data_IF_145282921708
#
_entry.id   IF_145282921708
#
_cell.length_a   1.000
_cell.length_b   1.000
_cell.length_c   1.000
_cell.angle_alpha   90.00
_cell.angle_beta   90.00
_cell.angle_gamma   90.00
#
_symmetry.space_group_name_H-M   'P 1'
#
loop_
_entity.id
_entity.type
_entity.pdbx_description
1 polymer ?
#
# COMPACT_ATOMS: atom_id res chain seq x y z
N UNK A 1 -14.72 6.84 -4.36
CA UNK A 1 -14.60 7.51 -5.59
C UNK A 1 -15.94 8.32 -6.21
N UNK A 2 -15.23 8.93 -7.21
CA UNK A 2 -16.32 9.93 -8.20
C UNK A 2 -15.91 9.68 -9.20
N UNK A 3 -16.98 9.51 -10.23
CA UNK A 3 -16.80 9.34 -11.60
C UNK A 3 -16.36 10.65 -12.35
N UNK A 4 -15.46 11.04 -13.64
CA UNK A 4 -14.46 11.42 -13.43
C UNK A 4 -14.44 10.87 -15.61
N UNK A 5 -14.81 12.06 -15.94
CA UNK A 5 -15.20 11.60 -17.44
C UNK A 5 -13.62 11.95 -18.34
N UNK A 6 -12.68 10.96 -19.03
CA UNK A 6 -12.10 11.29 -19.43
C UNK A 6 -12.35 11.24 -20.70
N UNK A 7 -11.84 12.16 -21.90
CA UNK A 7 -12.54 11.80 -23.29
C UNK A 7 -13.99 11.32 -23.43
N UNK A 8 -14.78 11.82 -22.98
CA UNK A 8 -15.95 10.79 -22.77
C UNK A 8 -16.31 9.58 -21.82
N UNK A 9 -14.80 8.85 -21.62
CA UNK A 9 -15.45 7.83 -21.11
C UNK A 9 -15.10 7.71 -19.65
N UNK A 10 -16.25 7.07 -19.00
CA UNK A 10 -16.32 7.39 -17.24
C UNK A 10 -14.99 6.70 -16.68
N UNK A 11 -14.68 6.59 -16.07
CA UNK A 11 -13.66 6.29 -15.05
C UNK A 11 -13.76 6.90 -13.27
N UNK A 12 -13.24 6.25 -12.53
CA UNK A 12 -13.07 6.03 -11.03
C UNK A 12 -12.29 6.93 -10.85
N UNK A 13 -12.52 8.04 -10.00
CA UNK A 13 -11.22 8.65 -9.78
C UNK A 13 -11.15 9.13 -7.88
N UNK A 14 -10.40 8.23 -7.18
CA UNK A 14 -10.08 8.30 -5.91
C UNK A 14 -10.32 9.75 -5.47
N UNK A 15 -11.06 9.51 -3.66
CA UNK A 15 -11.40 10.72 -3.68
C UNK A 15 -11.01 10.96 -1.92
N UNK A 16 -10.21 9.67 -1.51
CA UNK A 16 -9.65 9.39 -0.13
C UNK A 16 -8.41 8.35 -0.56
N UNK A 17 -7.77 8.27 0.64
CA UNK A 17 -6.60 7.69 0.99
C UNK A 17 -7.36 5.95 0.51
N UNK A 18 -8.19 5.63 1.08
CA UNK A 18 -8.75 4.34 1.50
C UNK A 18 -9.06 3.12 -0.06
N UNK A 19 -9.35 4.12 -0.87
CA UNK A 19 -9.58 3.66 -2.52
C UNK A 19 -8.40 3.65 -3.34
N UNK A 20 -7.05 4.28 -2.48
CA UNK A 20 -5.85 4.39 -3.48
C UNK A 20 -5.56 2.97 -2.77
N UNK A 21 -5.21 1.61 -3.82
CA UNK A 21 -4.48 0.44 -3.45
C UNK A 21 -2.90 0.85 -3.27
N UNK A 22 -2.12 -0.26 -2.65
CA UNK A 22 -1.29 -0.18 -1.97
C UNK A 22 -0.28 -0.19 -3.24
N UNK A 23 -0.12 -0.98 -4.23
CA UNK A 23 0.39 -0.97 -5.35
C UNK A 23 0.61 0.33 -5.90
N UNK A 24 -0.63 0.71 -6.31
CA UNK A 24 -1.05 2.38 -6.38
C UNK A 24 0.09 3.28 -5.82
N UNK A 25 -0.20 3.40 -4.75
CA UNK A 25 0.76 4.17 -3.83
C UNK A 25 2.39 3.90 -3.80
N UNK A 26 2.84 2.74 -3.84
CA UNK A 26 4.07 2.63 -4.34
C UNK A 26 4.43 3.13 -5.64
N UNK A 27 3.67 2.57 -6.48
CA UNK A 27 4.49 3.62 -8.18
C UNK A 27 3.92 5.49 -7.85
N UNK A 28 3.18 5.71 -7.29
CA UNK A 28 2.87 7.26 -6.56
C UNK A 28 4.50 7.99 -6.46
N UNK A 29 5.13 6.77 -5.41
CA UNK A 29 6.04 7.62 -4.94
C UNK A 29 7.69 7.00 -5.73
N UNK A 30 7.49 6.18 -6.44
CA UNK A 30 8.64 5.94 -7.12
C UNK A 30 8.71 6.80 -8.90
N UNK A 31 7.65 7.02 -9.19
CA UNK A 31 7.15 7.58 -10.67
C UNK A 31 7.94 8.92 -10.35
N UNK A 32 8.62 9.12 -11.90
CA UNK A 32 9.16 10.59 -12.27
C UNK A 32 8.21 10.76 -13.25
N UNK A 33 6.90 10.78 -13.47
CA UNK A 33 5.81 10.99 -14.90
C UNK A 33 5.19 12.22 -14.52
N UNK A 34 5.42 13.18 -13.13
CA UNK A 34 4.82 13.92 -12.53
C UNK A 34 3.58 14.10 -12.66
N UNK A 35 2.54 14.99 -12.61
CA UNK A 35 0.84 15.03 -12.45
C UNK A 35 0.19 13.88 -13.73
N UNK A 36 0.34 14.08 -14.65
CA UNK A 36 0.28 12.90 -15.98
C UNK A 36 0.29 11.48 -15.42
N UNK A 37 1.40 10.92 -14.82
CA UNK A 37 1.92 9.72 -14.45
C UNK A 37 1.09 9.37 -13.16
N UNK A 38 0.79 10.56 -12.61
CA UNK A 38 0.21 10.33 -11.18
C UNK A 38 -1.53 10.01 -11.07
N UNK A 39 -2.08 10.75 -12.22
CA UNK A 39 -2.81 10.42 -13.14
C UNK A 39 -3.57 9.51 -13.53
N UNK A 40 -2.68 8.94 -14.30
CA UNK A 40 -2.12 7.76 -15.04
C UNK A 40 -2.17 6.05 -14.13
N UNK A 41 -1.44 6.14 -13.02
CA UNK A 41 -1.43 5.19 -11.62
C UNK A 41 -2.52 5.34 -11.15
N UNK A 42 -3.41 6.39 -10.65
CA UNK A 42 -4.75 6.39 -10.30
C UNK A 42 -5.88 5.96 -11.02
N UNK A 43 -5.34 6.01 -12.09
CA UNK A 43 -6.66 6.01 -13.05
C UNK A 43 -6.63 4.40 -14.19
N UNK A 44 -5.79 3.87 -13.81
CA UNK A 44 -5.09 2.46 -14.74
C UNK A 44 -5.22 3.72 -16.16
N UNK A 45 -4.84 4.48 -16.69
CA UNK A 45 -4.75 5.17 -17.62
C UNK A 45 -4.23 4.63 -18.29
N UNK A 46 -3.18 5.29 -19.43
CA UNK A 46 -2.14 5.39 -20.04
C UNK A 46 -2.10 6.71 -20.17
N UNK A 47 -0.20 6.99 -19.48
CA UNK A 47 0.05 8.65 -19.66
C UNK A 47 -0.18 9.32 -20.91
N UNK A 48 0.01 8.59 -22.35
CA UNK A 48 0.33 9.42 -23.57
C UNK A 48 -1.51 9.61 -24.10
N UNK A 49 -2.38 8.46 -23.46
CA UNK A 49 -3.59 9.30 -23.37
C UNK A 49 -4.20 10.27 -22.52
N UNK A 50 -4.37 10.50 -21.54
CA UNK A 50 -4.08 11.59 -20.61
C UNK A 50 -2.83 12.88 -21.16
N UNK A 51 -2.00 12.71 -21.55
CA UNK A 51 -1.54 14.39 -22.24
C UNK A 51 -2.19 14.85 -23.02
N UNK A 52 -3.13 14.52 -24.36
CA UNK A 52 -3.98 14.98 -25.05
C UNK A 52 -4.79 15.95 -24.79
N UNK A 53 -5.16 15.78 -23.04
CA UNK A 53 -6.64 16.46 -22.20
C UNK A 53 -5.63 17.29 -21.15
N UNK A 54 -4.83 17.98 -21.10
CA UNK A 54 -4.59 18.55 -20.63
C UNK A 54 -5.18 20.12 -20.12
N UNK A 55 -5.89 20.40 -21.72
CA UNK A 55 -6.96 21.70 -20.95
C UNK A 55 -8.47 21.21 -20.32
N UNK A 56 -8.77 20.00 -20.71
CA UNK A 56 -9.72 19.66 -20.20
C UNK A 56 -10.30 20.11 -18.86
N UNK A 57 -11.85 20.57 -18.44
CA UNK A 57 -12.42 20.83 -17.15
C UNK A 57 -12.22 19.42 -15.96
N UNK A 58 -11.98 18.05 -16.99
CA UNK A 58 -11.86 16.85 -15.86
C UNK A 58 -10.50 16.35 -15.51
N UNK A 59 -9.82 17.37 -16.57
CA UNK A 59 -8.11 16.75 -16.06
C UNK A 59 -7.90 18.27 -14.82
N UNK A 60 -8.48 19.25 -15.18
CA UNK A 60 -8.25 19.81 -13.97
C UNK A 60 -9.07 19.07 -12.73
N UNK A 61 -10.02 18.84 -12.41
CA UNK A 61 -10.46 17.92 -12.06
C UNK A 61 -9.40 17.06 -10.87
N UNK A 62 -9.45 16.34 -12.10
CA UNK A 62 -8.28 15.17 -11.09
C UNK A 62 -6.97 15.92 -10.79
N UNK A 63 -6.76 16.82 -11.56
CA UNK A 63 -5.51 17.86 -10.39
C UNK A 63 -5.90 18.12 -8.91
N UNK A 64 -7.53 19.12 -8.86
CA UNK A 64 -7.57 19.48 -7.50
C UNK A 64 -7.64 18.19 -6.78
N UNK A 65 -8.16 17.00 -7.40
CA UNK A 65 -8.50 15.98 -6.37
C UNK A 65 -7.22 15.28 -5.76
N UNK A 66 -6.29 15.07 -6.79
CA UNK A 66 -4.67 14.79 -6.30
C UNK A 66 -3.95 15.32 -5.38
N UNK A 67 -4.35 16.78 -4.99
CA UNK A 67 -3.50 17.81 -4.47
C UNK A 67 -4.62 17.59 -2.72
N UNK A 68 -5.85 17.33 -3.18
CA UNK A 68 -6.48 17.04 -1.58
C UNK A 68 -5.94 15.32 -1.40
N UNK A 69 -5.99 14.82 -1.99
CA UNK A 69 -4.93 13.44 -1.45
C UNK A 69 -3.97 13.42 -1.15
N UNK A 70 -3.20 14.97 -1.59
CA UNK A 70 -1.57 14.79 -0.98
C UNK A 70 -1.26 16.07 0.46
N UNK A 71 -2.77 16.63 0.26
CA UNK A 71 -3.00 17.40 1.48
C UNK A 71 -3.49 16.47 2.68
N UNK A 72 -4.33 15.41 2.49
CA UNK A 72 -4.54 14.86 3.53
C UNK A 72 -4.18 13.79 4.13
N UNK A 73 -2.77 13.05 3.46
CA UNK A 73 -2.41 12.25 3.74
C UNK A 73 -2.04 11.87 5.44
N UNK A 74 -0.99 12.49 5.65
CA UNK A 74 -0.63 12.77 7.44
C UNK A 74 -1.98 13.06 8.38
N UNK A 75 -3.26 13.52 7.83
CA UNK A 75 -4.16 13.68 8.74
C UNK A 75 -5.21 12.12 8.61
N UNK A 76 -4.91 11.66 7.07
CA UNK A 76 -5.83 10.46 7.47
C UNK A 76 -5.27 9.21 7.95
N UNK A 77 -3.82 9.20 7.85
CA UNK A 77 -3.10 8.11 8.73
C UNK A 77 -3.30 8.40 10.12
N UNK A 78 -3.20 9.48 10.55
CA UNK A 78 -2.73 9.84 12.03
C UNK A 78 -4.22 9.16 12.69
N UNK A 79 -5.45 9.67 11.84
CA UNK A 79 -6.59 9.11 12.17
C UNK A 79 -7.15 7.72 12.34
N UNK A 80 -6.40 7.19 10.94
CA UNK A 80 -6.79 5.89 10.70
C UNK A 80 -6.46 4.74 11.92
N UNK A 81 -7.35 3.56 12.39
CA UNK A 81 -7.47 2.93 13.14
C UNK A 81 -7.10 1.39 12.23
N UNK A 82 -6.32 0.70 13.28
CA UNK A 82 -5.71 -0.92 12.19
C UNK A 82 -7.16 -1.42 12.19
N UNK A 83 -7.43 -2.20 10.89
CA UNK A 83 -9.08 -2.46 10.54
C UNK A 83 -9.35 -4.02 11.26
N UNK A 84 -10.07 -4.46 12.14
CA UNK A 84 -10.25 -6.00 12.50
C UNK A 84 -10.41 -6.67 11.65
N UNK A 85 -10.38 -6.69 10.15
CA UNK A 85 -10.58 -7.26 8.94
C UNK A 85 -10.24 -7.14 7.86
N UNK A 86 -9.54 -7.26 6.70
CA UNK A 86 -8.76 -6.84 5.62
C UNK A 86 -9.66 -7.80 4.65
N UNK A 87 -9.92 -7.40 3.39
CA UNK A 87 -10.11 -8.53 2.08
C UNK A 87 -9.03 -8.46 1.43
N UNK A 88 -9.01 -9.65 1.00
CA UNK A 88 -7.67 -10.02 0.55
C UNK A 88 -8.08 -11.15 -0.90
N UNK A 89 -8.42 -10.73 -2.12
CA UNK A 89 -8.55 -11.52 -2.99
C UNK A 89 -10.06 -12.00 -3.02
N UNK A 90 -10.46 -12.84 -2.54
CA UNK A 90 -12.02 -13.25 -2.19
C UNK A 90 -11.88 -14.20 -0.82
N UNK A 91 -10.74 -13.68 -0.28
CA UNK A 91 -11.27 -13.99 1.52
C UNK A 91 -11.47 -12.64 2.44
N UNK A 92 -12.38 -12.67 3.19
CA UNK A 92 -12.24 -11.92 4.69
C UNK A 92 -11.00 -12.76 5.59
N UNK A 93 -10.25 -11.75 6.17
CA UNK A 93 -9.60 -12.28 6.84
C UNK A 93 -9.36 -11.16 8.15
N UNK A 94 -9.46 -12.19 9.08
CA UNK A 94 -8.74 -11.14 10.84
C UNK A 94 -7.80 -10.72 10.41
N UNK A 95 -7.46 -9.33 11.29
CA UNK A 95 -6.34 -8.59 11.62
C UNK A 95 -5.66 -9.38 13.10
N UNK A 96 -4.55 -9.80 13.07
CA UNK A 96 -4.18 -10.47 14.67
C UNK A 96 -3.87 -9.26 15.20
N UNK A 97 -4.46 -9.53 16.42
CA UNK A 97 -4.03 -8.11 17.41
C UNK A 97 -2.72 -8.28 18.49
N UNK A 98 -2.31 -9.75 18.43
CA UNK A 98 -1.98 -10.34 19.57
C UNK A 98 -0.61 -10.88 19.04
N UNK A 99 0.50 -10.31 18.69
CA UNK A 99 1.91 -11.17 18.46
C UNK A 99 2.75 -12.19 19.08
N UNK A 100 2.62 -11.78 20.06
CA UNK A 100 3.04 -12.98 21.40
C UNK A 100 1.98 -14.34 21.20
N UNK A 101 1.30 -14.54 20.35
CA UNK A 101 0.88 -15.85 19.85
C UNK A 101 1.32 -16.40 18.83
N UNK A 102 2.23 -16.10 18.02
CA UNK A 102 3.06 -16.81 16.90
C UNK A 102 4.68 -16.63 17.49
N UNK A 103 5.02 -17.39 18.03
CA UNK A 103 6.53 -17.47 18.37
C UNK A 103 7.37 -18.04 17.35
N UNK A 104 7.02 -17.88 16.07
CA UNK A 104 8.16 -18.39 15.41
C UNK A 104 8.19 -18.34 13.70
N UNK A 105 6.34 -17.59 13.62
CA UNK A 105 6.34 -17.30 11.85
C UNK A 105 6.25 -15.88 11.61
N UNK A 106 5.50 -14.94 11.79
CA UNK A 106 5.11 -13.60 11.37
C UNK A 106 5.71 -12.68 11.67
N UNK A 107 6.10 -12.68 12.96
CA UNK A 107 7.28 -11.35 13.84
C UNK A 107 8.60 -11.60 13.49
N UNK A 108 8.92 -12.28 13.49
CA UNK A 108 10.12 -12.92 13.03
C UNK A 108 10.53 -12.75 11.71
N UNK A 109 9.38 -13.16 10.95
CA UNK A 109 10.03 -12.62 9.67
C UNK A 109 9.52 -11.09 8.93
N UNK A 110 8.65 -10.78 9.65
CA UNK A 110 8.57 -9.28 9.52
C UNK A 110 9.76 -8.52 10.29
N UNK A 111 10.37 -9.14 11.44
CA UNK A 111 11.53 -8.49 12.23
C UNK A 111 12.90 -8.32 11.45
N UNK A 112 12.82 -9.27 10.51
CA UNK A 112 13.87 -9.89 9.61
C UNK A 112 13.70 -8.78 8.45
N UNK A 113 12.45 -8.87 7.81
CA UNK A 113 12.70 -7.67 6.82
C UNK A 113 12.82 -6.21 7.26
N UNK A 114 12.57 -5.84 8.31
CA UNK A 114 12.81 -4.50 8.90
C UNK A 114 14.29 -4.21 8.93
N UNK A 115 15.16 -5.20 9.67
CA UNK A 115 16.27 -5.31 10.41
C UNK A 115 17.32 -5.56 8.85
N UNK A 116 16.59 -6.28 7.99
CA UNK A 116 17.82 -6.59 7.10
C UNK A 116 17.73 -5.04 5.97
N UNK A 117 16.10 -4.43 6.29
CA UNK A 117 16.29 -3.08 4.97
C UNK A 117 17.34 -2.13 5.55
N UNK A 118 17.21 -2.13 7.30
CA UNK A 118 18.09 -0.75 8.20
C UNK A 118 19.11 -0.92 8.28
N UNK A 119 19.73 -2.15 8.20
CA UNK A 119 21.08 -2.41 7.64
C UNK A 119 21.80 -2.19 6.85
N UNK A 120 20.81 -2.27 5.48
CA UNK A 120 21.15 -1.73 3.69
C UNK A 120 21.15 -0.51 4.06
N UNK A 121 20.05 0.42 4.35
CA UNK A 121 20.09 1.58 4.73
C UNK A 121 21.34 2.68 5.28
N UNK A 122 21.93 1.94 6.60
CA UNK A 122 23.20 2.33 7.43
C UNK A 122 24.49 2.11 6.63
N UNK A 123 24.37 0.85 5.65
CA UNK A 123 25.67 0.56 5.21
C UNK A 123 25.76 1.50 3.53
N UNK A 124 24.67 2.00 3.02
CA UNK A 124 24.36 2.77 1.92
C UNK A 124 24.87 4.60 2.02
N UNK A 125 24.31 5.07 3.04
CA UNK A 125 24.08 6.44 3.85
C UNK A 125 22.71 6.63 3.26
N UNK A 126 21.70 5.84 3.24
CA UNK A 126 20.34 6.71 2.85
C UNK A 126 19.37 6.16 3.55
N UNK A 127 18.52 7.73 3.49
CA UNK A 127 17.15 7.70 4.63
C UNK A 127 16.26 6.22 4.54
N UNK A 128 16.07 5.69 5.37
CA UNK A 128 15.08 5.07 5.59
C UNK A 128 13.92 5.18 5.49
N UNK A 129 13.16 4.24 4.28
CA UNK A 129 11.59 4.63 3.56
C UNK A 129 11.09 3.73 4.37
N UNK A 130 9.97 3.58 4.92
CA UNK A 130 8.82 2.66 5.44
C UNK A 130 7.85 2.28 4.50
N UNK A 131 7.75 3.11 3.16
CA UNK A 131 6.52 3.36 2.58
C UNK A 131 6.95 1.74 1.69
N UNK A 132 8.41 1.59 1.19
CA UNK A 132 8.78 0.39 0.44
C UNK A 132 8.41 -1.26 1.26
N UNK A 133 8.73 -0.92 2.62
CA UNK A 133 8.68 -2.29 3.28
C UNK A 133 7.07 -2.21 3.51
N UNK A 134 5.64 -1.61 3.59
CA UNK A 134 4.71 -1.95 3.96
C UNK A 134 4.55 -3.26 3.43
N UNK A 135 4.63 -3.77 1.70
CA UNK A 135 3.95 -4.83 0.91
C UNK A 135 4.67 -6.06 1.70
N UNK A 136 6.44 -5.98 2.37
CA UNK A 136 6.75 -6.96 2.76
C UNK A 136 5.90 -7.13 3.95
N UNK A 137 6.24 -6.44 4.76
CA UNK A 137 5.44 -6.47 6.13
C UNK A 137 4.04 -7.37 6.40
N UNK A 138 3.59 -6.93 5.36
CA UNK A 138 1.64 -7.13 5.43
C UNK A 138 1.80 -8.86 4.37
N UNK A 139 2.89 -9.00 3.19
CA UNK A 139 3.01 -10.58 2.97
C UNK A 139 3.40 -11.40 4.38
N UNK A 140 4.29 -10.93 4.78
CA UNK A 140 4.44 -11.93 6.03
C UNK A 140 3.81 -12.32 6.80
N UNK A 141 2.94 -11.08 7.11
CA UNK A 141 2.26 -10.53 8.33
C UNK A 141 0.83 -11.54 8.48
N UNK A 142 0.06 -11.50 7.06
CA UNK A 142 -1.02 -11.82 6.25
C UNK A 142 -0.84 -13.66 5.92
N UNK A 143 0.08 -13.93 5.89
CA UNK A 143 0.49 -15.33 5.33
C UNK A 143 -0.83 -16.36 5.79
N UNK A 144 -0.11 -16.26 7.32
CA UNK A 144 -1.38 -17.65 8.16
C UNK A 144 -2.42 -17.13 7.85
N UNK A 145 -3.15 -16.02 8.37
CA UNK A 145 -4.33 -15.51 8.46
C UNK A 145 -5.01 -15.85 7.02
N UNK A 146 -4.27 -15.98 5.86
CA UNK A 146 -4.39 -15.95 4.30
C UNK A 146 -5.00 -17.57 4.18
N UNK A 147 -3.96 -18.39 4.79
CA UNK A 147 -3.70 -19.93 4.68
C UNK A 147 -4.09 -20.61 5.65
N UNK A 148 -4.65 -19.74 6.43
CA UNK A 148 -5.51 -20.80 7.64
C UNK A 148 -4.27 -20.80 9.16
N UNK A 149 -4.81 -20.63 10.31
CA UNK A 149 -3.29 -20.77 11.07
C UNK A 149 -2.52 -21.51 10.86
N UNK A 150 -3.28 -22.70 10.67
CA UNK A 150 -2.25 -24.41 10.87
C UNK A 150 -1.35 -24.05 9.64
N UNK A 151 -1.26 -23.94 9.05
CA UNK A 151 -0.75 -23.40 7.27
C UNK A 151 1.28 -23.27 7.98
N UNK A 152 1.85 -24.44 7.23
CA UNK A 152 3.38 -24.19 7.74
C UNK A 152 3.79 -23.02 6.96
N UNK A 153 4.53 -22.24 7.76
CA UNK A 153 5.19 -21.11 7.14
C UNK A 153 6.21 -21.31 6.38
N UNK A 154 6.73 -20.72 5.00
CA UNK A 154 8.02 -20.37 4.06
C UNK A 154 8.43 -19.12 3.46
N UNK A 155 8.75 -18.54 3.49
CA UNK A 155 9.24 -17.48 2.61
C UNK A 155 9.20 -17.57 1.54
N UNK A 156 9.67 -18.65 0.73
CA UNK A 156 9.10 -18.95 -1.01
C UNK A 156 7.67 -18.82 -1.15
N UNK A 157 6.42 -18.84 -0.23
CA UNK A 157 5.67 -19.33 -0.37
C UNK A 157 4.89 -17.86 -0.25
N UNK A 158 5.38 -16.95 0.92
CA UNK A 158 5.28 -15.24 0.82
C UNK A 158 5.60 -14.68 -0.30
N UNK A 159 6.78 -14.87 -0.87
CA UNK A 159 7.36 -14.69 -2.40
C UNK A 159 6.66 -15.13 -3.50
N UNK A 160 5.14 -16.17 -3.90
CA UNK A 160 4.26 -16.07 -4.72
C UNK A 160 4.25 -14.62 -5.18
N UNK A 161 4.37 -14.75 -6.78
CA UNK A 161 3.72 -14.16 -7.36
C UNK A 161 2.44 -13.33 -7.03
N UNK A 162 1.19 -14.07 -7.24
CA UNK A 162 0.07 -14.43 -7.18
C UNK A 162 -0.41 -13.49 -5.31
N UNK A 163 -0.24 -14.20 -5.06
CA UNK A 163 -0.08 -13.62 -3.39
C UNK A 163 0.55 -11.90 -3.41
N UNK A 164 1.74 -11.95 -3.64
CA UNK A 164 2.34 -10.85 -3.78
C UNK A 164 1.24 -9.50 -4.45
N UNK A 165 0.05 -10.08 -5.70
CA UNK A 165 -0.45 -9.00 -6.33
C UNK A 165 -1.67 -8.70 -5.20
N UNK A 166 -2.11 -9.75 -4.59
CA UNK A 166 -3.36 -9.83 -3.82
C UNK A 166 -2.90 -8.40 -2.31
N UNK A 167 -1.70 -8.42 -1.91
CA UNK A 167 -1.29 -7.70 -0.89
C UNK A 167 -1.06 -6.40 -1.45
N UNK A 168 -0.68 -6.37 -2.83
CA UNK A 168 -0.53 -4.68 -3.65
C UNK A 168 -1.94 -4.34 -3.42
N UNK A 169 -2.91 -5.16 -3.68
CA UNK A 169 -4.48 -4.83 -3.94
C UNK A 169 -5.27 -4.17 -2.76
N UNK A 170 -4.59 -4.21 -1.41
CA UNK A 170 -4.92 -4.04 -0.26
C UNK A 170 -5.22 -2.38 -0.22
N UNK A 171 -5.77 -1.78 0.27
CA UNK A 171 -6.63 -0.34 0.55
C UNK A 171 -5.28 -0.02 1.02
N UNK A 172 -4.64 1.65 0.62
CA UNK A 172 -3.18 1.96 1.11
C UNK A 172 -3.29 2.45 2.92
N UNK A 173 -4.37 2.78 3.04
CA UNK A 173 -4.77 3.64 4.69
C UNK A 173 -4.86 2.08 5.57
N UNK A 174 -5.39 0.94 5.20
CA UNK A 174 -5.39 0.04 5.66
C UNK A 174 -4.08 -0.84 6.06
N UNK A 175 -3.55 -0.88 4.44
CA UNK A 175 -1.98 -1.31 4.63
C UNK A 175 -1.25 -0.63 5.76
N UNK A 176 -0.70 0.52 5.45
CA UNK A 176 -0.06 1.70 6.14
C UNK A 176 -0.44 1.56 7.64
N UNK A 177 -1.53 1.21 8.08
CA UNK A 177 -1.62 1.43 9.95
C UNK A 177 -1.79 -0.07 10.17
N UNK A 178 -1.79 -0.96 9.48
CA UNK A 178 -1.09 -2.06 9.73
C UNK A 178 0.29 -2.21 9.81
N UNK A 179 0.73 -2.17 8.84
CA UNK A 179 2.56 -1.82 9.38
C UNK A 179 3.16 -0.86 10.37
N UNK A 180 2.49 -0.04 10.34
CA UNK A 180 2.85 1.24 11.27
C UNK A 180 2.58 -0.01 12.71
N UNK A 181 1.95 -0.55 13.09
CA UNK A 181 2.10 -1.41 13.95
C UNK A 181 3.56 -1.70 14.50
N UNK A 182 4.13 -2.45 13.33
CA UNK A 182 5.49 -3.19 13.87
C UNK A 182 6.30 -1.90 14.00
N UNK A 183 6.04 -0.74 12.71
CA UNK A 183 7.52 0.10 12.89
C UNK A 183 7.13 0.89 14.48
N UNK A 184 6.14 0.99 15.09
CA UNK A 184 6.19 1.38 16.68
C UNK A 184 6.54 0.28 17.31
N UNK A 185 6.40 -1.28 16.90
CA UNK A 185 7.08 -1.69 18.49
C UNK A 185 8.65 -1.98 17.93
N UNK A 186 8.99 -1.60 16.87
CA UNK A 186 10.71 -1.06 16.82
C UNK A 186 11.40 -0.42 16.77
N UNK A 187 11.04 0.94 17.48
CA UNK A 187 11.74 1.93 17.24
C UNK A 187 12.77 2.16 16.99
N UNK A 188 13.97 1.20 17.18
CA UNK A 188 15.07 1.38 17.74
C UNK A 188 15.82 0.11 16.95
N UNK A 189 15.42 -0.22 15.93
CA UNK A 189 16.24 -1.09 15.04
C UNK A 189 17.26 -0.38 14.21
#
# INVERSE_FOLDING_TARGET
MIKIKLNNKPYNFPTNLNEIRLGQWLQLRTANGGQIGDIAILTGLDASHIAGFKTDDDFKRCLALLQVLRNNFESDLKKAKIPDTIQLGDKTITIPKKLELEPIGAYVGVYNVIASEYNTFEANGNNFSDDKMIADILAYYLWKPYNNESAVYSDEAVDDPEYRKLILNIGYLDAATIAMFFFRKFPNL
#
